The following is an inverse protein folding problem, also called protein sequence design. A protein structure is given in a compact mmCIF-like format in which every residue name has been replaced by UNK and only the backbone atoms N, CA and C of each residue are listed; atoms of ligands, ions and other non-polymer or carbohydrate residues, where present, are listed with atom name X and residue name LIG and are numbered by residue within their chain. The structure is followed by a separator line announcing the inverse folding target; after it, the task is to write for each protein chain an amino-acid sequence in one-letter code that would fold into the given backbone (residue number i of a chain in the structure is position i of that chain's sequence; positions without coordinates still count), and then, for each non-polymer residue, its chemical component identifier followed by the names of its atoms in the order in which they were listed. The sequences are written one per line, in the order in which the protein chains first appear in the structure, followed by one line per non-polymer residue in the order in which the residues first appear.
data_IF_332398508164
#
_entry.id   IF_332398508164
#
_cell.length_a   1.000
_cell.length_b   1.000
_cell.length_c   1.000
_cell.angle_alpha   90.00
_cell.angle_beta   90.00
_cell.angle_gamma   90.00
#
_symmetry.space_group_name_H-M   'P 1'
#
loop_
_entity.id
_entity.type
_entity.pdbx_description
1 polymer ?
2 non-polymer ?
3 non-polymer ?
4 non-polymer ?
5 water ?
#
# COMPACT_ATOMS: atom_id res chain seq x y z
N UNK A 5 -19.30 3.31 -16.92
CA UNK A 5 -20.46 2.37 -16.90
C UNK A 5 -20.01 0.95 -16.54
N UNK A 6 -20.71 0.36 -15.57
CA UNK A 6 -20.39 -0.98 -15.05
C UNK A 6 -21.42 -1.98 -15.58
N UNK A 7 -20.95 -2.93 -16.39
CA UNK A 7 -21.82 -3.97 -16.95
C UNK A 7 -22.25 -4.97 -15.87
N UNK A 8 -23.29 -5.74 -16.19
CA UNK A 8 -23.85 -6.73 -15.26
C UNK A 8 -22.85 -7.83 -14.97
N UNK A 9 -22.82 -8.28 -13.71
CA UNK A 9 -22.13 -9.51 -13.38
C UNK A 9 -22.85 -10.71 -13.99
N UNK A 10 -22.09 -11.76 -14.39
CA UNK A 10 -22.76 -12.99 -14.83
C UNK A 10 -23.33 -13.75 -13.64
N UNK A 11 -24.19 -14.75 -13.90
CA UNK A 11 -24.63 -15.68 -12.86
C UNK A 11 -23.40 -16.30 -12.17
N UNK A 12 -23.45 -16.37 -10.86
CA UNK A 12 -22.39 -16.96 -10.04
C UNK A 12 -23.01 -17.78 -8.91
N UNK A 13 -22.43 -18.95 -8.64
CA UNK A 13 -22.88 -19.80 -7.53
C UNK A 13 -21.84 -19.73 -6.42
N UNK A 14 -22.26 -19.19 -5.28
CA UNK A 14 -21.36 -19.06 -4.13
C UNK A 14 -22.19 -19.09 -2.84
N UNK A 15 -21.53 -19.27 -1.67
CA UNK A 15 -22.26 -19.34 -0.40
C UNK A 15 -23.00 -18.03 -0.10
N UNK A 16 -24.23 -18.17 0.39
CA UNK A 16 -25.03 -17.03 0.80
C UNK A 16 -24.41 -16.32 2.00
N UNK A 17 -24.25 -14.99 1.94
CA UNK A 17 -23.82 -14.26 3.14
C UNK A 17 -25.00 -14.23 4.09
N UNK A 18 -24.76 -14.50 5.35
CA UNK A 18 -25.83 -14.54 6.35
C UNK A 18 -25.59 -13.40 7.33
N UNK A 19 -26.56 -12.51 7.41
CA UNK A 19 -26.48 -11.30 8.23
C UNK A 19 -26.26 -11.58 9.72
N UNK A 20 -26.80 -12.70 10.20
CA UNK A 20 -26.68 -13.06 11.62
C UNK A 20 -25.49 -13.97 11.91
N UNK A 21 -24.60 -14.06 10.92
CA UNK A 21 -23.31 -14.74 11.02
C UNK A 21 -22.21 -13.80 10.51
N UNK A 22 -21.44 -13.19 11.42
CA UNK A 22 -20.23 -12.45 11.01
C UNK A 22 -19.24 -13.39 10.34
N UNK A 23 -18.45 -12.89 9.39
CA UNK A 23 -17.38 -13.72 8.82
C UNK A 23 -16.08 -13.67 9.65
N UNK A 24 -15.93 -12.66 10.51
CA UNK A 24 -14.87 -12.60 11.53
C UNK A 24 -15.47 -11.94 12.77
N UNK A 25 -15.36 -12.61 13.92
CA UNK A 25 -15.79 -12.07 15.23
C UNK A 25 -14.64 -11.59 16.13
N UNK A 26 -13.41 -11.85 15.69
CA UNK A 26 -12.22 -11.60 16.50
C UNK A 26 -11.56 -10.26 16.20
N UNK A 27 -11.97 -9.64 15.09
CA UNK A 27 -11.32 -8.42 14.63
C UNK A 27 -12.33 -7.41 14.14
N UNK A 28 -11.94 -6.14 14.19
CA UNK A 28 -12.69 -5.05 13.58
C UNK A 28 -12.56 -5.14 12.05
N UNK A 29 -13.68 -5.25 11.35
CA UNK A 29 -13.68 -5.38 9.89
C UNK A 29 -14.18 -4.15 9.12
N UNK A 30 -14.55 -3.11 9.88
CA UNK A 30 -14.97 -1.83 9.27
C UNK A 30 -14.54 -0.70 10.20
N UNK A 31 -14.01 0.38 9.64
CA UNK A 31 -13.61 1.52 10.47
C UNK A 31 -14.86 2.33 10.87
N UNK A 32 -14.71 3.25 11.86
CA UNK A 32 -15.86 4.09 12.24
C UNK A 32 -16.30 5.09 11.16
N UNK A 33 -15.54 5.24 10.07
CA UNK A 33 -16.00 6.02 8.93
C UNK A 33 -16.44 5.11 7.77
N UNK A 34 -16.74 3.86 8.10
CA UNK A 34 -17.35 2.91 7.17
C UNK A 34 -16.44 2.50 6.01
N UNK A 35 -15.14 2.41 6.30
CA UNK A 35 -14.18 1.83 5.34
C UNK A 35 -13.92 0.36 5.75
N UNK A 36 -14.04 -0.59 4.81
CA UNK A 36 -13.66 -1.96 5.15
C UNK A 36 -12.21 -2.08 5.60
N UNK A 37 -11.99 -2.93 6.59
CA UNK A 37 -10.65 -3.34 6.97
C UNK A 37 -10.49 -4.76 6.44
N UNK A 38 -9.49 -4.94 5.58
CA UNK A 38 -9.42 -6.15 4.77
C UNK A 38 -8.65 -7.25 5.49
N UNK A 39 -9.39 -8.31 5.85
CA UNK A 39 -8.88 -9.52 6.50
C UNK A 39 -9.34 -10.72 5.71
N UNK A 40 -8.59 -11.83 5.79
CA UNK A 40 -9.06 -13.09 5.22
C UNK A 40 -10.39 -13.49 5.86
N UNK A 41 -11.32 -13.90 5.00
CA UNK A 41 -12.65 -14.29 5.44
C UNK A 41 -13.68 -13.19 5.27
N UNK A 42 -13.26 -11.95 4.97
CA UNK A 42 -14.20 -10.83 4.76
C UNK A 42 -14.63 -10.66 3.31
N UNK A 43 -13.89 -11.27 2.37
CA UNK A 43 -14.19 -11.06 0.94
C UNK A 43 -14.29 -12.36 0.17
N UNK A 44 -15.17 -12.36 -0.83
CA UNK A 44 -15.26 -13.42 -1.82
C UNK A 44 -14.47 -12.91 -3.02
N UNK A 45 -13.28 -13.49 -3.20
CA UNK A 45 -12.39 -13.02 -4.28
C UNK A 45 -12.95 -13.26 -5.68
N UNK A 46 -13.86 -14.23 -5.85
CA UNK A 46 -14.45 -14.48 -7.15
C UNK A 46 -15.37 -13.34 -7.56
N UNK A 47 -16.14 -12.81 -6.61
CA UNK A 47 -16.98 -11.64 -6.90
C UNK A 47 -16.12 -10.43 -7.23
N UNK A 48 -15.09 -10.20 -6.41
CA UNK A 48 -14.23 -9.04 -6.63
C UNK A 48 -13.45 -9.15 -7.94
N UNK A 49 -12.93 -10.33 -8.26
CA UNK A 49 -12.25 -10.50 -9.54
C UNK A 49 -13.13 -10.21 -10.73
N UNK A 50 -14.38 -10.67 -10.68
CA UNK A 50 -15.36 -10.36 -11.70
C UNK A 50 -15.56 -8.85 -11.85
N UNK A 51 -15.79 -8.16 -10.72
CA UNK A 51 -16.07 -6.73 -10.75
C UNK A 51 -14.93 -5.97 -11.39
N UNK A 52 -13.69 -6.29 -10.99
CA UNK A 52 -12.54 -5.53 -11.47
C UNK A 52 -12.11 -5.93 -12.88
N UNK A 53 -12.28 -7.20 -13.25
CA UNK A 53 -11.98 -7.61 -14.64
C UNK A 53 -12.97 -6.99 -15.62
N UNK A 54 -14.22 -6.83 -15.21
CA UNK A 54 -15.23 -6.23 -16.10
C UNK A 54 -14.92 -4.78 -16.40
N UNK A 55 -14.09 -4.17 -15.55
CA UNK A 55 -13.64 -2.79 -15.77
C UNK A 55 -12.27 -2.73 -16.46
N UNK A 56 -11.71 -3.90 -16.81
CA UNK A 56 -10.35 -4.04 -17.38
C UNK A 56 -9.33 -3.21 -16.57
N UNK A 57 -9.36 -3.43 -15.25
CA UNK A 57 -8.54 -2.69 -14.31
C UNK A 57 -7.03 -2.91 -14.54
N UNK A 58 -6.28 -1.80 -14.58
CA UNK A 58 -4.83 -1.86 -14.63
C UNK A 58 -4.25 -1.32 -13.32
N UNK A 59 -3.37 -2.11 -12.70
CA UNK A 59 -2.75 -1.72 -11.43
C UNK A 59 -1.28 -1.40 -11.67
N UNK A 60 -0.86 -0.19 -11.29
CA UNK A 60 0.56 0.17 -11.29
C UNK A 60 1.15 -0.14 -9.92
N UNK A 61 2.35 -0.70 -9.90
CA UNK A 61 3.05 -0.97 -8.65
C UNK A 61 4.36 -0.23 -8.71
N UNK A 62 4.56 0.71 -7.80
CA UNK A 62 5.83 1.46 -7.72
C UNK A 62 6.72 0.89 -6.65
N UNK A 63 8.01 0.80 -6.96
CA UNK A 63 8.99 0.28 -6.01
C UNK A 63 10.31 0.98 -6.26
N UNK A 64 10.96 1.39 -5.18
CA UNK A 64 12.26 2.06 -5.24
C UNK A 64 13.35 1.11 -4.83
N UNK A 65 14.40 1.03 -5.64
CA UNK A 65 15.53 0.16 -5.32
C UNK A 65 16.80 0.94 -5.59
N UNK A 66 17.24 1.61 -4.54
CA UNK A 66 18.33 2.57 -4.61
C UNK A 66 19.51 2.00 -3.84
N UNK A 67 20.71 2.19 -4.40
CA UNK A 67 21.97 1.73 -3.78
C UNK A 67 21.90 0.22 -3.56
N UNK A 68 22.18 -0.26 -2.34
CA UNK A 68 22.27 -1.69 -2.08
C UNK A 68 20.93 -2.43 -2.20
N UNK A 69 19.83 -1.67 -2.16
CA UNK A 69 18.49 -2.28 -2.16
C UNK A 69 18.11 -2.89 -3.51
N UNK A 70 18.92 -2.65 -4.55
CA UNK A 70 18.72 -3.37 -5.81
C UNK A 70 18.77 -4.90 -5.63
N UNK A 71 19.49 -5.38 -4.60
CA UNK A 71 19.60 -6.82 -4.31
C UNK A 71 18.26 -7.48 -3.98
N UNK A 72 17.30 -6.68 -3.53
CA UNK A 72 15.98 -7.18 -3.15
C UNK A 72 15.02 -7.35 -4.34
N UNK A 73 15.37 -6.83 -5.51
CA UNK A 73 14.43 -6.84 -6.61
C UNK A 73 14.05 -8.21 -7.15
N UNK A 74 15.01 -9.12 -7.23
CA UNK A 74 14.72 -10.43 -7.85
C UNK A 74 13.59 -11.14 -7.09
N UNK A 75 13.74 -11.28 -5.79
CA UNK A 75 12.73 -11.96 -4.99
C UNK A 75 11.42 -11.19 -4.95
N UNK A 76 11.52 -9.87 -4.87
CA UNK A 76 10.33 -9.02 -4.84
C UNK A 76 9.49 -9.26 -6.10
N UNK A 77 10.14 -9.19 -7.26
CA UNK A 77 9.43 -9.28 -8.54
C UNK A 77 8.94 -10.68 -8.84
N UNK A 78 9.78 -11.67 -8.53
CA UNK A 78 9.42 -13.05 -8.80
C UNK A 78 8.25 -13.50 -7.94
N UNK A 79 8.23 -13.06 -6.69
CA UNK A 79 7.08 -13.38 -5.83
C UNK A 79 5.85 -12.53 -6.16
N UNK A 80 6.05 -11.30 -6.64
CA UNK A 80 4.90 -10.50 -7.14
C UNK A 80 4.23 -11.20 -8.31
N UNK A 81 5.03 -11.81 -9.18
CA UNK A 81 4.47 -12.59 -10.28
C UNK A 81 3.61 -13.76 -9.81
N UNK A 82 3.95 -14.36 -8.68
CA UNK A 82 3.17 -15.47 -8.14
C UNK A 82 1.91 -15.04 -7.42
N UNK A 83 1.89 -13.82 -6.87
CA UNK A 83 0.86 -13.47 -5.88
C UNK A 83 0.13 -12.16 -6.02
N UNK A 84 0.68 -11.23 -6.80
CA UNK A 84 0.14 -9.87 -6.87
C UNK A 84 -0.73 -9.69 -8.09
N UNK A 85 -2.03 -9.53 -7.87
CA UNK A 85 -2.97 -9.17 -8.93
C UNK A 85 -2.94 -10.12 -10.11
N UNK A 86 -2.71 -11.41 -9.85
CA UNK A 86 -2.66 -12.41 -10.92
C UNK A 86 -4.01 -12.47 -11.64
N UNK A 87 -3.95 -12.36 -12.96
CA UNK A 87 -5.15 -12.33 -13.80
C UNK A 87 -5.54 -10.95 -14.28
N UNK A 88 -4.98 -9.93 -13.61
CA UNK A 88 -5.25 -8.54 -13.93
C UNK A 88 -4.07 -7.90 -14.64
N UNK A 89 -4.28 -6.73 -15.24
CA UNK A 89 -3.19 -6.02 -15.91
C UNK A 89 -2.34 -5.33 -14.86
N UNK A 90 -1.03 -5.55 -14.92
CA UNK A 90 -0.08 -4.95 -13.95
C UNK A 90 1.04 -4.26 -14.69
N UNK A 91 1.37 -3.06 -14.23
CA UNK A 91 2.53 -2.33 -14.73
C UNK A 91 3.44 -2.03 -13.55
N UNK A 92 4.62 -2.65 -13.53
CA UNK A 92 5.60 -2.34 -12.50
C UNK A 92 6.42 -1.13 -12.90
N UNK A 93 6.67 -0.25 -11.94
CA UNK A 93 7.54 0.91 -12.15
C UNK A 93 8.66 0.79 -11.16
N UNK A 94 9.85 0.46 -11.64
CA UNK A 94 10.99 0.25 -10.77
C UNK A 94 11.87 1.48 -10.87
N UNK A 95 11.96 2.23 -9.77
CA UNK A 95 12.78 3.44 -9.70
C UNK A 95 14.13 3.07 -9.11
N UNK A 96 15.22 3.36 -9.82
CA UNK A 96 16.54 2.93 -9.39
C UNK A 96 17.63 3.87 -9.88
N UNK A 97 18.74 3.89 -9.13
CA UNK A 97 19.95 4.56 -9.58
C UNK A 97 20.85 3.62 -10.41
N UNK A 98 20.48 2.35 -10.52
CA UNK A 98 21.29 1.37 -11.21
C UNK A 98 20.43 0.55 -12.18
N UNK A 99 20.03 1.15 -13.33
CA UNK A 99 19.19 0.39 -14.27
C UNK A 99 19.76 -0.97 -14.69
N UNK A 100 21.09 -1.07 -14.81
CA UNK A 100 21.71 -2.34 -15.21
C UNK A 100 21.64 -3.45 -14.16
N UNK A 101 21.32 -3.08 -12.92
CA UNK A 101 21.26 -4.04 -11.82
C UNK A 101 19.85 -4.63 -11.66
N UNK A 102 18.89 -4.12 -12.42
CA UNK A 102 17.53 -4.66 -12.38
C UNK A 102 17.57 -6.08 -12.97
N UNK A 103 17.15 -7.11 -12.20
CA UNK A 103 17.18 -8.50 -12.71
C UNK A 103 16.20 -8.71 -13.84
N UNK A 104 16.52 -9.64 -14.75
CA UNK A 104 15.61 -9.97 -15.83
C UNK A 104 14.62 -10.99 -15.27
N UNK A 105 13.40 -10.54 -15.07
CA UNK A 105 12.36 -11.37 -14.43
C UNK A 105 11.31 -11.67 -15.49
N UNK A 106 10.95 -12.93 -15.60
CA UNK A 106 9.92 -13.35 -16.55
C UNK A 106 8.52 -13.01 -16.04
N UNK A 107 7.75 -12.35 -16.89
CA UNK A 107 6.42 -11.88 -16.48
C UNK A 107 5.32 -12.64 -17.17
N UNK A 108 4.24 -12.87 -16.43
CA UNK A 108 3.00 -13.40 -17.01
C UNK A 108 2.37 -12.47 -18.05
N UNK A 109 1.45 -12.99 -18.83
CA UNK A 109 0.82 -12.18 -19.86
C UNK A 109 0.04 -11.00 -19.23
N UNK A 110 0.02 -9.87 -19.94
CA UNK A 110 -0.71 -8.69 -19.47
C UNK A 110 0.00 -7.89 -18.41
N UNK A 111 1.30 -8.15 -18.23
CA UNK A 111 2.10 -7.53 -17.20
C UNK A 111 3.36 -6.95 -17.85
N UNK A 112 3.74 -5.76 -17.40
CA UNK A 112 4.89 -5.09 -17.97
C UNK A 112 5.70 -4.40 -16.89
N UNK A 113 6.97 -4.14 -17.20
CA UNK A 113 7.87 -3.52 -16.25
C UNK A 113 8.61 -2.39 -16.94
N UNK A 114 8.65 -1.25 -16.29
CA UNK A 114 9.41 -0.08 -16.76
C UNK A 114 10.47 0.25 -15.75
N UNK A 115 11.69 0.47 -16.22
CA UNK A 115 12.80 0.88 -15.34
C UNK A 115 12.95 2.39 -15.47
N UNK A 116 12.83 3.10 -14.34
CA UNK A 116 12.94 4.55 -14.31
C UNK A 116 14.18 4.91 -13.53
N UNK A 117 15.11 5.60 -14.18
CA UNK A 117 16.32 6.02 -13.52
C UNK A 117 16.09 7.29 -12.71
N UNK A 118 16.57 7.27 -11.47
CA UNK A 118 16.54 8.41 -10.59
C UNK A 118 17.94 8.65 -10.01
N UNK A 119 18.14 9.83 -9.43
CA UNK A 119 19.36 10.14 -8.67
C UNK A 119 19.34 9.38 -7.34
N UNK A 120 20.52 9.08 -6.79
CA UNK A 120 20.64 8.54 -5.43
C UNK A 120 20.96 9.68 -4.46
N UNK A 121 20.47 9.57 -3.23
CA UNK A 121 20.70 10.56 -2.17
C UNK A 121 21.52 9.95 -1.03
N UNK A 128 14.57 10.63 2.46
CA UNK A 128 13.30 11.24 2.84
C UNK A 128 12.37 11.57 1.67
N UNK A 129 12.63 12.68 0.97
CA UNK A 129 11.65 13.28 0.04
C UNK A 129 11.52 12.63 -1.33
N UNK A 130 12.50 11.81 -1.71
CA UNK A 130 12.58 11.21 -3.03
C UNK A 130 11.24 10.56 -3.44
N UNK A 131 10.75 9.61 -2.66
CA UNK A 131 9.65 8.75 -3.11
C UNK A 131 8.36 9.56 -3.34
N UNK A 132 7.97 10.38 -2.36
CA UNK A 132 6.76 11.20 -2.50
C UNK A 132 6.85 12.18 -3.67
N UNK A 133 7.99 12.85 -3.80
CA UNK A 133 8.24 13.76 -4.91
C UNK A 133 8.27 13.02 -6.27
N UNK A 134 8.91 11.86 -6.31
CA UNK A 134 9.03 11.10 -7.56
C UNK A 134 7.67 10.58 -8.01
N UNK A 135 6.88 10.06 -7.06
CA UNK A 135 5.55 9.57 -7.40
C UNK A 135 4.65 10.70 -7.90
N UNK A 136 4.70 11.86 -7.23
CA UNK A 136 3.85 12.99 -7.59
C UNK A 136 4.40 13.80 -8.77
N UNK A 137 5.42 14.64 -8.50
CA UNK A 137 5.94 15.64 -9.48
C UNK A 137 6.37 15.07 -10.84
N UNK A 138 7.19 14.02 -10.83
CA UNK A 138 7.79 13.51 -12.08
C UNK A 138 6.90 12.58 -12.90
N UNK A 139 6.07 11.80 -12.22
CA UNK A 139 5.36 10.69 -12.86
C UNK A 139 3.86 10.90 -13.04
N UNK A 140 3.38 12.09 -12.67
CA UNK A 140 1.96 12.43 -12.66
C UNK A 140 1.23 12.07 -13.96
N UNK A 141 1.74 12.60 -15.07
CA UNK A 141 1.12 12.44 -16.37
C UNK A 141 1.21 11.00 -16.86
N UNK A 142 2.36 10.37 -16.63
CA UNK A 142 2.56 8.97 -17.03
C UNK A 142 1.52 8.05 -16.38
N UNK A 143 1.39 8.14 -15.05
CA UNK A 143 0.48 7.26 -14.31
C UNK A 143 -0.98 7.45 -14.70
N UNK A 144 -1.40 8.70 -14.87
CA UNK A 144 -2.76 9.00 -15.27
C UNK A 144 -3.10 8.38 -16.62
N UNK A 145 -2.12 8.32 -17.52
CA UNK A 145 -2.32 7.73 -18.84
C UNK A 145 -2.30 6.19 -18.86
N UNK A 146 -1.61 5.57 -17.89
CA UNK A 146 -1.25 4.14 -18.01
C UNK A 146 -1.92 3.18 -17.04
N UNK A 147 -2.36 3.66 -15.89
CA UNK A 147 -2.95 2.76 -14.89
C UNK A 147 -4.19 3.36 -14.24
N UNK A 148 -5.00 2.51 -13.60
CA UNK A 148 -6.21 2.97 -12.90
C UNK A 148 -5.93 3.18 -11.42
N UNK A 149 -5.12 2.30 -10.84
CA UNK A 149 -4.76 2.36 -9.43
C UNK A 149 -3.27 2.32 -9.30
N UNK A 150 -2.73 2.98 -8.29
CA UNK A 150 -1.32 2.89 -7.95
C UNK A 150 -1.16 2.30 -6.58
N UNK A 151 -0.19 1.40 -6.46
CA UNK A 151 0.19 0.75 -5.21
C UNK A 151 1.67 1.04 -4.99
N UNK A 152 2.02 1.54 -3.81
CA UNK A 152 3.38 2.02 -3.54
C UNK A 152 3.93 1.23 -2.37
N UNK A 153 4.99 0.46 -2.63
CA UNK A 153 5.54 -0.49 -1.63
C UNK A 153 7.05 -0.42 -1.48
N UNK A 154 7.51 -0.87 -0.32
CA UNK A 154 8.92 -1.10 -0.06
C UNK A 154 9.42 -2.32 -0.85
N UNK A 155 10.73 -2.33 -1.16
CA UNK A 155 11.35 -3.39 -1.95
C UNK A 155 11.90 -4.55 -1.11
N UNK A 156 12.20 -4.27 0.16
CA UNK A 156 12.84 -5.23 1.05
C UNK A 156 11.80 -6.21 1.60
N UNK A 157 11.06 -6.82 0.68
CA UNK A 157 9.84 -7.55 0.96
C UNK A 157 9.67 -8.71 -0.01
N UNK A 158 8.80 -9.64 0.36
CA UNK A 158 8.40 -10.69 -0.58
C UNK A 158 6.91 -10.99 -0.43
N UNK A 159 6.29 -11.40 -1.53
CA UNK A 159 4.90 -11.87 -1.47
C UNK A 159 4.93 -13.35 -1.13
N UNK A 160 4.14 -13.74 -0.14
CA UNK A 160 3.95 -15.16 0.21
C UNK A 160 2.57 -15.71 -0.07
N UNK A 161 1.59 -14.83 -0.29
CA UNK A 161 0.23 -15.28 -0.47
C UNK A 161 -0.49 -14.17 -1.25
N UNK A 162 -1.75 -14.43 -1.55
CA UNK A 162 -2.57 -13.60 -2.41
C UNK A 162 -2.60 -12.13 -1.95
N UNK A 163 -2.26 -11.21 -2.87
CA UNK A 163 -2.55 -9.79 -2.69
C UNK A 163 -3.24 -9.38 -3.99
N UNK A 164 -4.54 -9.08 -3.90
CA UNK A 164 -5.31 -8.89 -5.12
C UNK A 164 -6.25 -7.71 -5.04
N UNK A 165 -7.27 -7.77 -5.87
CA UNK A 165 -8.11 -6.58 -6.07
C UNK A 165 -8.95 -6.20 -4.86
N UNK A 166 -9.03 -7.08 -3.87
CA UNK A 166 -9.65 -6.72 -2.60
C UNK A 166 -9.06 -5.44 -1.96
N UNK A 167 -7.82 -5.09 -2.33
CA UNK A 167 -7.21 -3.88 -1.75
C UNK A 167 -7.61 -2.60 -2.45
N UNK A 168 -8.18 -2.72 -3.66
CA UNK A 168 -8.34 -1.56 -4.51
C UNK A 168 -9.57 -0.74 -4.13
N UNK A 169 -9.38 0.58 -4.17
CA UNK A 169 -10.30 1.55 -3.57
C UNK A 169 -9.70 2.93 -3.86
N UNK A 170 -10.46 4.01 -3.69
CA UNK A 170 -9.84 5.32 -3.95
C UNK A 170 -8.59 5.62 -3.12
N UNK A 171 -8.56 5.23 -1.86
CA UNK A 171 -7.38 5.50 -1.04
C UNK A 171 -7.25 4.47 0.08
N UNK A 172 -6.08 3.84 0.18
CA UNK A 172 -5.87 2.88 1.27
C UNK A 172 -4.53 3.06 1.98
N UNK A 173 -4.56 2.73 3.28
CA UNK A 173 -3.33 2.54 4.04
C UNK A 173 -3.35 1.15 4.63
N UNK A 174 -2.20 0.77 5.22
CA UNK A 174 -2.00 -0.57 5.79
C UNK A 174 -1.58 -0.41 7.24
N UNK A 175 -2.17 -1.22 8.12
CA UNK A 175 -1.80 -1.21 9.54
C UNK A 175 -0.37 -1.71 9.72
N UNK A 176 0.44 -0.87 10.37
CA UNK A 176 1.82 -1.23 10.74
C UNK A 176 1.75 -2.44 11.67
N UNK A 177 2.53 -3.50 11.38
CA UNK A 177 2.40 -4.73 12.18
C UNK A 177 2.82 -4.60 13.66
N UNK A 178 3.60 -3.58 14.01
CA UNK A 178 4.01 -3.39 15.42
C UNK A 178 2.96 -2.70 16.28
N UNK A 179 1.91 -2.13 15.67
CA UNK A 179 1.02 -1.21 16.40
C UNK A 179 -0.46 -1.51 16.31
N UNK A 180 -0.84 -2.59 15.62
CA UNK A 180 -2.27 -2.83 15.38
C UNK A 180 -3.05 -3.11 16.67
N UNK A 181 -2.36 -3.62 17.68
CA UNK A 181 -2.96 -3.86 19.00
C UNK A 181 -2.64 -2.78 20.04
N UNK A 182 -2.01 -1.68 19.62
CA UNK A 182 -1.52 -0.66 20.53
C UNK A 182 -2.51 0.47 20.73
N UNK A 183 -2.39 1.15 21.87
CA UNK A 183 -3.15 2.37 22.12
C UNK A 183 -2.47 3.52 21.38
N UNK A 184 -3.26 4.53 21.01
CA UNK A 184 -2.78 5.61 20.13
C UNK A 184 -1.64 6.44 20.72
N UNK A 185 -1.60 6.57 22.05
CA UNK A 185 -0.49 7.26 22.69
C UNK A 185 0.86 6.57 22.43
N UNK A 186 0.84 5.26 22.18
CA UNK A 186 2.03 4.46 21.85
C UNK A 186 2.46 4.53 20.38
N UNK A 187 1.56 4.97 19.50
CA UNK A 187 1.91 5.13 18.09
C UNK A 187 3.08 6.08 17.94
N UNK A 188 4.00 5.76 17.03
CA UNK A 188 5.19 6.59 16.81
C UNK A 188 4.94 7.73 15.83
N UNK A 189 3.79 8.39 15.97
CA UNK A 189 3.52 9.64 15.25
C UNK A 189 4.58 10.68 15.54
N UNK A 190 4.79 11.61 14.62
CA UNK A 190 5.54 12.82 14.96
C UNK A 190 4.84 13.60 16.08
N UNK A 191 5.57 13.88 17.17
CA UNK A 191 4.97 14.50 18.36
C UNK A 191 5.38 15.95 18.60
N UNK A 192 6.28 16.48 17.79
CA UNK A 192 6.70 17.88 17.93
C UNK A 192 5.77 18.78 17.14
N UNK A 193 5.13 19.76 17.82
CA UNK A 193 4.20 20.71 17.19
C UNK A 193 4.82 21.56 16.08
N UNK A 194 6.16 21.63 16.05
CA UNK A 194 6.87 22.39 15.01
C UNK A 194 6.88 21.69 13.64
N UNK A 195 6.54 20.40 13.60
CA UNK A 195 6.49 19.64 12.34
C UNK A 195 5.09 19.61 11.77
N UNK A 196 5.02 19.69 10.44
CA UNK A 196 3.76 19.53 9.69
C UNK A 196 3.10 18.18 9.95
N UNK A 197 3.90 17.17 10.32
CA UNK A 197 3.39 15.81 10.58
C UNK A 197 2.86 15.62 12.01
N UNK A 198 2.91 16.69 12.82
CA UNK A 198 2.47 16.62 14.21
C UNK A 198 1.06 16.06 14.42
N UNK A 199 0.97 15.05 15.27
CA UNK A 199 -0.31 14.54 15.76
C UNK A 199 -0.26 14.48 17.29
N UNK A 200 -1.17 15.20 17.98
CA UNK A 200 -1.30 15.14 19.45
C UNK A 200 -1.64 13.76 19.99
N UNK A 201 -1.39 13.54 21.28
CA UNK A 201 -1.57 12.23 21.91
C UNK A 201 -3.02 11.71 21.96
N UNK A 202 -3.97 12.65 21.88
CA UNK A 202 -5.40 12.31 21.88
C UNK A 202 -6.02 12.19 20.48
N UNK A 203 -5.19 12.21 19.44
CA UNK A 203 -5.68 12.00 18.07
C UNK A 203 -5.05 10.79 17.42
N UNK A 204 -5.69 10.29 16.37
CA UNK A 204 -5.18 9.14 15.62
C UNK A 204 -6.16 8.00 15.60
N UNK A 205 -6.33 7.39 14.44
CA UNK A 205 -7.15 6.19 14.30
C UNK A 205 -6.23 4.97 14.38
N UNK A 206 -5.21 4.96 13.54
CA UNK A 206 -4.30 3.83 13.35
C UNK A 206 -2.89 4.37 13.08
N UNK A 207 -1.89 3.49 13.27
CA UNK A 207 -0.56 3.78 12.74
C UNK A 207 -0.38 3.01 11.44
N UNK A 208 -0.33 3.76 10.34
CA UNK A 208 -0.18 3.16 9.01
C UNK A 208 1.32 3.04 8.65
N UNK A 209 1.70 1.94 8.00
CA UNK A 209 3.13 1.76 7.61
C UNK A 209 3.38 2.39 6.25
N UNK A 210 4.51 3.10 6.12
CA UNK A 210 4.88 3.71 4.86
C UNK A 210 5.19 2.75 3.75
N UNK A 211 5.27 1.45 4.06
CA UNK A 211 5.70 0.40 3.14
C UNK A 211 4.63 -0.12 2.19
N UNK A 212 3.37 0.33 2.36
CA UNK A 212 2.26 -0.19 1.53
C UNK A 212 1.05 0.75 1.62
N UNK A 213 0.92 1.62 0.64
CA UNK A 213 -0.28 2.48 0.53
C UNK A 213 -0.63 2.58 -0.95
N UNK A 214 -1.80 3.14 -1.25
CA UNK A 214 -2.20 3.23 -2.67
C UNK A 214 -3.60 3.73 -2.80
N UNK A 215 -4.14 3.55 -4.00
CA UNK A 215 -5.45 4.13 -4.30
C UNK A 215 -5.61 4.37 -5.77
N UNK A 216 -6.63 5.14 -6.15
CA UNK A 216 -6.70 5.60 -7.54
C UNK A 216 -5.52 6.51 -7.83
N UNK A 217 -5.19 6.67 -9.12
CA UNK A 217 -4.09 7.55 -9.47
C UNK A 217 -4.35 8.94 -8.90
N UNK A 218 -5.56 9.47 -9.06
CA UNK A 218 -5.86 10.81 -8.56
C UNK A 218 -5.61 10.92 -7.06
N UNK A 219 -6.07 9.95 -6.27
CA UNK A 219 -5.90 10.05 -4.82
C UNK A 219 -4.47 9.85 -4.35
N UNK A 220 -3.74 8.99 -5.07
CA UNK A 220 -2.33 8.79 -4.77
C UNK A 220 -1.52 10.04 -5.11
N UNK A 221 -1.81 10.69 -6.24
CA UNK A 221 -1.15 11.95 -6.58
C UNK A 221 -1.44 13.04 -5.53
N UNK A 222 -2.70 13.12 -5.07
CA UNK A 222 -3.06 14.07 -3.99
C UNK A 222 -2.27 13.80 -2.71
N UNK A 223 -2.18 12.52 -2.32
CA UNK A 223 -1.48 12.16 -1.10
C UNK A 223 0.00 12.48 -1.20
N UNK A 224 0.61 12.08 -2.30
CA UNK A 224 2.06 12.22 -2.44
C UNK A 224 2.43 13.69 -2.62
N UNK A 225 1.61 14.46 -3.34
CA UNK A 225 1.81 15.91 -3.43
C UNK A 225 1.74 16.56 -2.05
N UNK A 226 0.71 16.25 -1.28
CA UNK A 226 0.54 16.84 0.05
C UNK A 226 1.71 16.48 0.96
N UNK A 227 2.15 15.22 0.94
CA UNK A 227 3.25 14.79 1.81
C UNK A 227 4.56 15.46 1.39
N UNK A 228 4.78 15.58 0.08
CA UNK A 228 5.99 16.24 -0.44
C UNK A 228 6.00 17.72 -0.03
N UNK A 229 4.88 18.40 -0.21
CA UNK A 229 4.77 19.80 0.23
C UNK A 229 5.01 19.97 1.73
N UNK A 230 4.44 19.08 2.54
CA UNK A 230 4.61 19.11 3.99
C UNK A 230 6.07 18.85 4.39
N UNK A 231 6.74 17.95 3.67
CA UNK A 231 8.16 17.65 3.94
C UNK A 231 9.05 18.84 3.57
N UNK A 232 8.69 19.55 2.51
CA UNK A 232 9.45 20.75 2.12
C UNK A 232 9.32 21.87 3.14
N UNK A 233 8.12 22.02 3.70
CA UNK A 233 7.89 23.00 4.79
C UNK A 233 8.78 22.64 5.99
N UNK A 234 8.75 21.36 6.40
CA UNK A 234 9.59 20.88 7.48
C UNK A 234 11.08 21.13 7.24
N UNK A 235 11.54 20.86 6.01
CA UNK A 235 12.95 21.10 5.65
C UNK A 235 13.30 22.59 5.79
N UNK A 236 12.42 23.47 5.29
CA UNK A 236 12.61 24.92 5.43
C UNK A 236 12.66 25.39 6.89
N UNK A 237 11.95 24.67 7.74
CA UNK A 237 11.90 24.94 9.19
C UNK A 237 12.94 24.17 10.02
N UNK A 238 13.85 23.48 9.34
CA UNK A 238 14.92 22.70 9.99
C UNK A 238 14.48 21.59 10.93
N UNK A 239 13.51 20.81 10.47
CA UNK A 239 12.99 19.69 11.25
C UNK A 239 12.73 18.53 10.28
N UNK A 240 13.05 17.33 10.72
CA UNK A 240 12.80 16.10 9.96
C UNK A 240 11.96 15.19 10.84
N UNK A 241 10.76 14.85 10.35
CA UNK A 241 9.85 14.02 11.11
C UNK A 241 10.47 12.67 11.52
N UNK A 242 10.10 12.19 12.71
CA UNK A 242 10.67 10.98 13.31
C UNK A 242 10.76 9.78 12.36
N UNK A 243 9.70 9.54 11.60
CA UNK A 243 9.67 8.45 10.62
C UNK A 243 9.51 8.92 9.19
N UNK A 244 10.01 10.13 8.94
CA UNK A 244 10.25 10.63 7.58
C UNK A 244 8.93 10.63 6.80
N UNK A 245 8.89 10.07 5.59
CA UNK A 245 7.63 10.14 4.84
C UNK A 245 6.45 9.39 5.46
N UNK A 246 6.74 8.38 6.28
CA UNK A 246 5.71 7.66 7.05
C UNK A 246 4.99 8.56 8.05
N UNK A 247 5.71 9.46 8.70
CA UNK A 247 5.08 10.43 9.61
C UNK A 247 4.06 11.31 8.89
N UNK A 248 4.43 11.76 7.69
CA UNK A 248 3.57 12.58 6.86
C UNK A 248 2.41 11.79 6.28
N UNK A 249 2.66 10.55 5.90
CA UNK A 249 1.59 9.67 5.45
C UNK A 249 0.54 9.52 6.55
N UNK A 250 0.98 9.34 7.80
CA UNK A 250 0.07 9.25 8.93
C UNK A 250 -0.74 10.51 9.17
N UNK A 251 -0.11 11.66 9.05
CA UNK A 251 -0.84 12.93 9.18
C UNK A 251 -1.91 13.05 8.09
N UNK A 252 -1.52 12.72 6.86
CA UNK A 252 -2.45 12.81 5.74
C UNK A 252 -3.66 11.91 5.91
N UNK A 253 -3.43 10.66 6.33
CA UNK A 253 -4.51 9.68 6.47
C UNK A 253 -5.37 9.92 7.70
N UNK A 254 -4.84 10.66 8.69
CA UNK A 254 -5.68 11.12 9.79
C UNK A 254 -6.71 12.14 9.29
N UNK A 255 -6.27 13.07 8.43
CA UNK A 255 -7.08 14.20 7.97
C UNK A 255 -7.88 13.89 6.71
N UNK A 256 -7.50 12.83 5.99
CA UNK A 256 -8.18 12.34 4.77
C UNK A 256 -8.34 10.84 4.96
N UNK A 257 -9.50 10.40 5.45
CA UNK A 257 -9.66 9.02 5.87
C UNK A 257 -9.56 8.09 4.65
N UNK A 258 -8.80 6.99 4.78
CA UNK A 258 -8.75 6.02 3.68
C UNK A 258 -10.07 5.31 3.50
N UNK A 259 -10.38 4.94 2.27
CA UNK A 259 -11.63 4.24 1.95
C UNK A 259 -11.55 2.72 2.14
N UNK A 260 -10.33 2.17 2.28
CA UNK A 260 -10.10 0.82 2.87
C UNK A 260 -8.85 0.89 3.69
N UNK A 261 -8.79 0.00 4.69
CA UNK A 261 -7.58 -0.19 5.48
C UNK A 261 -7.17 -1.65 5.35
N UNK A 262 -5.89 -1.90 5.03
CA UNK A 262 -5.43 -3.29 4.95
C UNK A 262 -4.96 -3.78 6.30
N UNK A 263 -5.38 -4.99 6.66
CA UNK A 263 -4.93 -5.60 7.91
C UNK A 263 -3.43 -5.94 7.84
N UNK A 264 -2.84 -6.32 8.99
CA UNK A 264 -1.40 -6.65 8.96
C UNK A 264 -1.05 -7.93 8.20
N UNK A 265 -2.04 -8.67 7.71
CA UNK A 265 -1.75 -9.75 6.73
C UNK A 265 -0.92 -9.20 5.57
N UNK A 266 -1.14 -7.91 5.26
CA UNK A 266 -0.58 -7.24 4.08
C UNK A 266 0.78 -6.59 4.33
N UNK A 267 1.24 -6.58 5.59
CA UNK A 267 2.58 -6.08 5.90
C UNK A 267 3.02 -6.70 7.21
N UNK A 268 3.78 -7.77 7.10
CA UNK A 268 4.14 -8.56 8.28
C UNK A 268 5.64 -8.79 8.36
N UNK A 269 6.12 -9.07 9.56
CA UNK A 269 7.50 -9.45 9.76
C UNK A 269 7.49 -10.68 10.66
N UNK A 270 7.63 -11.86 10.07
CA UNK A 270 7.57 -13.12 10.80
C UNK A 270 8.73 -13.28 11.77
N UNK A 271 9.91 -12.78 11.40
CA UNK A 271 11.09 -12.93 12.27
C UNK A 271 10.86 -12.16 13.58
N UNK A 272 10.34 -10.95 13.47
CA UNK A 272 10.11 -10.10 14.63
C UNK A 272 8.82 -10.37 15.39
N UNK A 273 7.82 -10.95 14.72
CA UNK A 273 6.45 -11.00 15.27
C UNK A 273 5.77 -12.38 15.21
N UNK A 274 6.44 -13.35 14.59
CA UNK A 274 5.91 -14.71 14.52
C UNK A 274 4.69 -14.84 13.63
N UNK A 275 3.76 -15.71 14.01
CA UNK A 275 2.54 -15.93 13.22
C UNK A 275 1.35 -16.09 14.17
N UNK A 276 0.78 -14.96 14.62
CA UNK A 276 -0.35 -14.98 15.56
C UNK A 276 -1.59 -15.58 14.93
N UNK A 277 -2.41 -16.19 15.78
CA UNK A 277 -3.65 -16.82 15.36
C UNK A 277 -4.57 -15.90 14.58
N UNK A 278 -4.54 -14.60 14.92
CA UNK A 278 -5.39 -13.62 14.28
C UNK A 278 -5.04 -13.38 12.79
N UNK A 279 -3.83 -13.78 12.39
CA UNK A 279 -3.43 -13.72 10.99
C UNK A 279 -3.57 -15.05 10.30
N UNK A 280 -4.61 -15.19 9.47
CA UNK A 280 -4.87 -16.44 8.80
C UNK A 280 -3.93 -16.64 7.60
N UNK A 281 -3.44 -15.52 7.06
CA UNK A 281 -2.50 -15.54 5.96
C UNK A 281 -1.44 -14.49 6.22
N UNK A 282 -0.21 -14.80 5.81
CA UNK A 282 0.87 -13.81 5.80
C UNK A 282 1.12 -13.56 4.32
N UNK A 283 0.71 -12.38 3.83
CA UNK A 283 0.67 -12.15 2.39
C UNK A 283 1.90 -11.46 1.82
N UNK A 284 2.42 -10.49 2.56
CA UNK A 284 3.52 -9.63 2.06
C UNK A 284 4.37 -9.33 3.28
N UNK A 285 5.61 -9.82 3.24
CA UNK A 285 6.42 -9.94 4.46
C UNK A 285 7.81 -9.37 4.28
N UNK A 286 8.38 -8.88 5.38
CA UNK A 286 9.74 -8.37 5.39
C UNK A 286 10.78 -9.44 5.11
N UNK A 287 11.80 -9.08 4.32
CA UNK A 287 12.96 -9.93 4.12
C UNK A 287 13.99 -9.51 5.17
N UNK A 288 14.57 -10.50 5.89
CA UNK A 288 15.75 -10.28 6.75
C UNK A 288 17.00 -9.97 5.94
X LIG B 1 11.09 -1.68 4.37
X LIG C 1 -7.47 -16.57 -3.90
X LIG C 1 -6.33 -17.29 -4.34
X LIG C 1 -6.09 -16.83 -5.76
X LIG C 1 -5.16 -15.76 -5.69
X LIG C 1 -4.41 -15.68 -6.86
X LIG C 1 -3.05 -15.30 -6.33
X LIG C 1 -2.08 -15.51 -7.34
X LIG D 1 13.87 2.36 -0.32
X LIG D 1 13.48 0.90 -0.44
X LIG D 1 13.01 0.59 0.95
X LIG D 1 12.28 1.89 1.29
X LIG D 1 12.07 2.19 2.75
X LIG D 1 13.10 2.93 0.72
X LIG D 1 12.19 -0.59 1.02
X LIG D 1 13.30 2.05 3.44
X LIG D 1 13.50 0.79 4.40
X LIG D 1 12.81 -0.45 3.82
X LIG D 1 14.95 0.77 4.78
X LIG D 1 12.61 1.26 5.68
X LIG D 1 15.31 2.51 0.01
X LIG D 1 17.56 2.38 -0.75
X LIG D 1 17.11 3.04 1.49
X LIG D 1 15.74 2.92 1.24
X LIG D 1 16.24 2.23 -1.00
X LIG D 1 15.87 1.87 -2.14
X LIG D 1 18.01 2.77 0.45
X LIG D 1 19.25 2.86 0.64
X LIG D 1 12.39 0.75 -1.35
X LIG D 1 12.14 0.33 6.90
X LIG D 1 11.41 -1.00 6.35
X LIG D 1 13.26 0.10 7.86
X LIG D 1 10.82 -0.13 9.74
X LIG D 1 11.21 0.76 10.79
X LIG D 1 9.96 1.29 11.51
X LIG D 1 9.13 2.07 10.49
X LIG D 1 8.83 1.23 9.24
X LIG D 1 10.05 0.49 8.66
X LIG D 1 9.21 0.18 12.01
X LIG D 1 7.87 2.37 11.12
X LIG D 1 8.25 2.07 8.24
X LIG D 1 10.93 1.36 7.75
X LIG D 1 12.19 0.08 11.75
X LIG D 1 13.38 -0.22 10.99
#
# INVERSE_FOLDING_TARGET
AIGEFMVSLPRMVYPQPKVLTPCRKDVLVVTPWLAPIVWEGTFNIDILNEQFRLQNTTIGLTVFAIKKYVAFLKLFLETAEKHFMVGHRVHYYVFTDQPAAVPRVTLGTGRQLSVLEVRAYKRWQDVSMRRMEMISDFCERRFLSEVDYLVCVDVDMEFRDHVGVEILTPLFGTLHPSFYGSSREAFTYERRPQSQAYIPKDEGDFYYMGAFFGGSVQEVQRLTRACHQAMMVDQANGIEAVWHDESHLNKYLLRHKPTKVLSPEYLWDQQLLGWPAVLRKLRFTAVPKNHQAVRNPE
MN MN
PG0 O2 C4 C3 O1 C2 C1 OTT
URM C1 C2 C3 C4 C5 O6 O7 O8 P9 O10 O11 O12 N13 N15 C17 C18 C19 O19 C20 O20 O21 P22 O23 O24 O36 C37 C38 C39 C40 C41 O42 O43 O44 C45 C46 O47
#
